data_IF_889455702061
#
_entry.id   IF_889455702061
#
_cell.length_a   1.000
_cell.length_b   1.000
_cell.length_c   1.000
_cell.angle_alpha   90.00
_cell.angle_beta   90.00
_cell.angle_gamma   90.00
#
_symmetry.space_group_name_H-M   'P 1'
#
loop_
_entity.id
_entity.type
_entity.pdbx_description
1 polymer ?
#
# COMPACT_ATOMS: atom_id res chain seq x y z
N UNK A 1 15.73 12.80 4.53
CA UNK A 1 15.05 11.81 3.88
C UNK A 1 14.19 11.64 5.57
N UNK A 2 12.75 11.19 4.97
CA UNK A 2 11.93 10.96 6.18
C UNK A 2 11.81 9.86 7.06
N UNK A 3 12.43 8.83 6.58
CA UNK A 3 12.54 7.28 7.22
C UNK A 3 10.96 6.50 6.76
N UNK A 4 9.95 7.08 6.02
CA UNK A 4 8.75 6.54 6.02
C UNK A 4 8.55 5.53 4.29
N UNK A 5 8.45 4.23 4.26
CA UNK A 5 7.73 3.34 3.12
C UNK A 5 6.79 3.70 2.66
N UNK A 6 6.68 3.81 1.23
CA UNK A 6 5.67 4.17 0.63
C UNK A 6 5.19 2.74 -0.28
N UNK A 7 3.50 2.69 -0.42
CA UNK A 7 3.39 1.59 -1.42
C UNK A 7 1.79 1.63 -1.99
N UNK A 8 2.04 2.03 -3.13
CA UNK A 8 1.13 2.12 -3.67
C UNK A 8 -0.15 0.73 -4.11
N UNK A 9 -1.40 0.98 -3.89
CA UNK A 9 -2.33 -0.27 -3.90
C UNK A 9 -3.13 -0.11 -4.48
N UNK A 10 -3.31 -1.15 -6.02
CA UNK A 10 -4.65 -0.91 -6.80
C UNK A 10 -5.78 -1.30 -6.45
N UNK A 11 -5.19 -3.01 -5.72
CA UNK A 11 -6.23 -3.74 -5.76
C UNK A 11 -6.87 -2.67 -4.00
N UNK A 12 -8.29 -2.49 -4.35
CA UNK A 12 -8.97 -1.94 -3.07
C UNK A 12 -10.26 -1.59 -3.32
N UNK A 13 -11.29 -2.03 -2.23
CA UNK A 13 -12.74 -1.37 -3.13
C UNK A 13 -13.07 -0.20 -2.68
N UNK A 14 -13.26 -0.10 -3.99
CA UNK A 14 -13.82 1.73 -4.41
C UNK A 14 -14.60 2.05 -4.19
N UNK A 15 -15.83 1.74 -4.11
CA UNK A 15 -17.14 1.60 -3.43
C UNK A 15 -17.21 2.16 -1.96
N UNK A 16 -16.66 0.73 -1.01
CA UNK A 16 -16.38 1.29 0.12
C UNK A 16 -15.53 2.25 0.34
N UNK A 17 -14.10 2.70 0.24
CA UNK A 17 -13.64 4.01 -0.18
C UNK A 17 -14.07 4.68 -0.37
N UNK A 18 -14.67 5.11 -1.20
CA UNK A 18 -15.83 5.76 -1.45
C UNK A 18 -16.60 6.50 -0.25
N UNK A 19 -17.24 5.44 0.02
CA UNK A 19 -18.26 5.77 1.39
C UNK A 19 -17.17 6.27 2.76
N UNK A 20 -16.95 5.49 3.11
CA UNK A 20 -15.64 5.44 4.50
C UNK A 20 -14.97 6.90 4.47
N UNK A 21 -14.48 7.41 2.97
CA UNK A 21 -14.17 8.75 3.28
C UNK A 21 -14.51 9.96 2.69
N UNK A 22 -16.02 9.89 2.46
CA UNK A 22 -16.60 10.60 1.72
C UNK A 22 -16.31 11.40 0.84
N UNK A 23 -16.14 10.41 -0.56
CA UNK A 23 -15.52 10.74 -1.80
C UNK A 23 -16.74 11.38 -2.37
N UNK A 24 -16.65 12.39 -3.10
CA UNK A 24 -17.43 12.37 -3.86
C UNK A 24 -18.05 11.97 -5.27
N UNK A 25 -19.00 11.72 -6.27
CA UNK A 25 -18.45 11.14 -7.08
C UNK A 25 -17.89 11.45 -8.68
N UNK A 26 -17.59 12.93 -8.66
CA UNK A 26 -16.71 13.26 -9.93
C UNK A 26 -15.66 13.14 -9.47
N UNK A 27 -15.01 12.59 -8.27
CA UNK A 27 -13.76 12.05 -8.33
C UNK A 27 -13.52 10.92 -8.75
N UNK A 28 -12.23 9.99 -9.37
CA UNK A 28 -11.91 9.74 -9.72
C UNK A 28 -11.21 9.04 -8.67
N UNK A 29 -11.10 7.53 -7.87
CA UNK A 29 -9.88 6.69 -7.05
C UNK A 29 -8.77 6.48 -8.19
N UNK A 30 -7.85 6.87 -8.05
CA UNK A 30 -7.19 5.75 -8.66
C UNK A 30 -5.92 4.97 -7.46
N UNK A 31 -5.43 5.03 -6.69
CA UNK A 31 -4.66 4.52 -5.77
C UNK A 31 -4.90 4.85 -4.61
N UNK A 32 -4.66 3.72 -3.72
CA UNK A 32 -4.23 4.01 -2.07
C UNK A 32 -2.85 3.92 -2.09
N UNK A 33 -2.27 4.96 -0.98
CA UNK A 33 -0.43 4.89 -0.95
C UNK A 33 -0.38 4.47 0.75
N UNK A 34 0.02 3.46 0.94
CA UNK A 34 -0.03 3.31 2.44
C UNK A 34 1.32 3.57 2.76
N UNK A 35 1.35 4.78 3.60
CA UNK A 35 2.57 5.34 4.34
C UNK A 35 2.58 4.50 5.43
N UNK A 36 3.80 4.91 6.28
CA UNK A 36 4.48 4.08 7.57
C UNK A 36 5.55 3.62 7.68
N UNK A 37 6.07 3.73 8.89
CA UNK A 37 7.63 3.58 9.56
C UNK A 37 7.82 2.21 9.16
N UNK A 38 8.98 1.45 8.80
CA UNK A 38 9.37 -0.25 8.58
C UNK A 38 8.79 -0.47 9.53
N UNK A 39 8.17 -1.59 10.41
CA UNK A 39 7.72 -2.25 11.91
C UNK A 39 9.29 -3.56 11.84
N UNK A 40 8.55 -4.34 12.88
CA UNK A 40 9.24 -5.70 13.25
C UNK A 40 8.86 -6.51 11.88
N UNK A 41 9.27 -7.17 11.48
CA UNK A 41 9.39 -8.31 10.40
C UNK A 41 8.98 -9.19 11.14
N UNK A 42 9.15 -9.68 12.60
CA UNK A 42 8.42 -10.58 13.51
C UNK A 42 6.96 -10.97 12.90
N UNK A 43 6.32 -9.54 13.38
CA UNK A 43 5.32 -9.34 13.39
C UNK A 43 4.38 -9.47 12.26
N UNK A 44 5.05 -10.12 10.94
CA UNK A 44 4.22 -11.15 9.92
C UNK A 44 4.32 -12.35 10.22
N UNK A 45 3.09 -12.77 9.62
CA UNK A 45 3.32 -14.55 9.29
C UNK A 45 4.31 -14.91 8.70
N UNK A 46 5.13 -16.07 9.07
CA UNK A 46 5.97 -16.62 8.39
C UNK A 46 6.34 -16.96 7.50
N UNK A 47 5.44 -16.87 6.28
CA UNK A 47 5.31 -17.05 5.01
C UNK A 47 5.38 -15.39 3.99
N UNK A 48 5.11 -14.34 5.10
CA UNK A 48 5.68 -12.97 4.11
C UNK A 48 6.58 -12.38 5.30
N UNK A 49 7.73 -12.87 5.85
CA UNK A 49 8.25 -13.21 6.62
C UNK A 49 9.71 -12.69 5.75
N UNK A 50 10.03 -13.52 5.29
CA UNK A 50 10.88 -13.84 3.77
C UNK A 50 10.89 -13.18 2.53
N UNK A 51 9.32 -12.54 2.44
CA UNK A 51 8.94 -11.45 1.45
C UNK A 51 9.98 -10.20 1.44
N UNK A 52 11.04 -10.05 1.79
CA UNK A 52 11.47 -8.03 2.50
C UNK A 52 12.38 -8.24 1.06
N UNK A 53 12.16 -7.05 0.49
CA UNK A 53 13.31 -6.59 -0.43
C UNK A 53 13.06 -7.17 -2.07
N UNK A 54 12.38 -8.45 -2.63
CA UNK A 54 12.07 -8.41 -4.06
C UNK A 54 11.45 -7.51 -4.47
N UNK A 55 12.18 -6.64 -4.67
CA UNK A 55 11.77 -5.68 -6.16
C UNK A 55 12.29 -6.23 -7.27
N UNK A 56 11.55 -6.88 -8.52
CA UNK A 56 11.62 -7.19 -9.66
C UNK A 56 12.51 -6.06 -10.10
N UNK A 57 14.08 -6.79 -10.37
CA UNK A 57 14.59 -5.28 -11.29
C UNK A 57 14.20 -4.92 -12.79
N UNK A 58 13.85 -3.48 -12.46
CA UNK A 58 13.47 -3.14 -14.04
C UNK A 58 13.99 -3.32 -14.80
N UNK A 59 13.21 -4.13 -15.57
CA UNK A 59 13.57 -4.00 -17.24
C UNK A 59 13.47 -3.16 -17.62
N UNK A 60 14.33 -2.80 -18.78
CA UNK A 60 14.10 -1.66 -19.57
C UNK A 60 13.32 -1.80 -20.72
#
# INVERSE_FOLDING_TARGET
>A
MLGLNTRAIGGYDRELAREALHIPAEYELLAVIKLGYPGDKSALPEALQERGSYRAPFLE
#
